data_IF_561806219899
#
_entry.id   IF_561806219899
#
_cell.length_a   1.000
_cell.length_b   1.000
_cell.length_c   1.000
_cell.angle_alpha   90.00
_cell.angle_beta   90.00
_cell.angle_gamma   90.00
#
_symmetry.space_group_name_H-M   'P 1'
#
loop_
_entity.id
_entity.type
_entity.pdbx_description
1 polymer ?
#
# COMPACT_ATOMS: atom_id res chain seq x y z
N UNK A 1 4.43 12.67 -0.92
CA UNK A 1 3.60 11.47 -1.76
C UNK A 1 4.29 10.26 -1.85
N UNK A 2 5.21 10.04 -2.87
CA UNK A 2 5.81 9.28 -3.76
C UNK A 2 6.94 8.42 -2.48
N UNK A 3 7.16 8.35 -1.36
CA UNK A 3 8.10 7.39 -0.29
C UNK A 3 6.77 6.64 0.02
N UNK A 4 5.48 6.82 0.34
CA UNK A 4 4.46 6.59 1.01
C UNK A 4 3.96 5.31 0.30
N UNK A 5 3.66 5.73 -1.01
CA UNK A 5 3.24 4.81 -2.04
C UNK A 5 4.22 3.68 -2.22
N UNK A 6 5.49 3.82 -2.57
CA UNK A 6 6.21 2.70 -2.38
C UNK A 6 6.25 1.69 -1.32
N UNK A 7 6.39 3.00 -0.24
CA UNK A 7 6.02 1.75 1.10
C UNK A 7 4.81 1.03 1.36
N UNK A 8 3.47 1.71 0.86
CA UNK A 8 2.71 0.63 0.57
C UNK A 8 2.48 -0.49 0.17
N UNK A 9 2.55 0.20 -1.60
CA UNK A 9 2.91 -0.93 -2.59
C UNK A 9 3.85 -2.35 -2.13
N UNK A 10 5.14 -1.85 -1.37
CA UNK A 10 5.96 -2.55 -0.97
C UNK A 10 5.23 -4.10 -0.36
N UNK A 11 4.47 -3.55 0.90
CA UNK A 11 3.49 -4.03 2.01
C UNK A 11 2.72 -5.13 1.17
N UNK A 12 2.20 -4.30 0.10
CA UNK A 12 0.64 -4.85 -0.60
C UNK A 12 1.35 -6.36 -1.45
N UNK A 13 2.40 -6.08 -2.12
CA UNK A 13 3.21 -6.92 -2.67
C UNK A 13 3.83 -8.06 -1.99
N UNK A 14 4.47 -7.66 -0.61
CA UNK A 14 4.84 -8.36 0.22
C UNK A 14 3.50 -9.32 0.65
N UNK A 15 2.86 -8.79 1.23
CA UNK A 15 1.62 -9.87 1.66
C UNK A 15 0.99 -11.22 0.59
N UNK A 16 0.93 -10.69 -0.62
CA UNK A 16 0.97 -11.82 -1.80
C UNK A 16 1.65 -12.54 -1.72
N UNK A 17 2.88 -12.14 -1.57
CA UNK A 17 4.07 -13.29 -1.41
C UNK A 17 3.84 -14.05 -0.52
N UNK A 18 3.63 -13.65 0.60
CA UNK A 18 4.00 -14.23 2.12
C UNK A 18 2.44 -15.31 2.07
N UNK A 19 1.70 -14.94 1.92
CA UNK A 19 0.31 -15.70 2.13
C UNK A 19 0.70 -16.52 0.95
N UNK A 20 0.94 -16.48 -0.07
CA UNK A 20 1.29 -17.47 -1.18
C UNK A 20 2.24 -18.54 -0.91
N UNK A 21 3.19 -18.19 0.08
CA UNK A 21 3.99 -18.97 0.74
C UNK A 21 3.40 -19.81 1.62
N UNK A 22 2.70 -19.05 2.49
CA UNK A 22 1.32 -19.83 3.40
C UNK A 22 0.94 -21.09 3.32
N UNK A 23 0.73 -20.85 1.77
CA UNK A 23 0.11 -21.85 0.95
C UNK A 23 0.70 -23.04 0.09
N UNK A 24 2.17 -22.53 0.37
CA UNK A 24 2.61 -24.12 -0.54
C UNK A 24 3.63 -23.46 -1.56
N UNK A 25 3.08 -22.01 -2.03
CA UNK A 25 3.84 -21.56 -3.10
C UNK A 25 5.31 -20.71 -2.91
N UNK A 26 6.83 -21.66 -3.08
CA UNK A 26 7.69 -20.78 -2.60
C UNK A 26 8.32 -20.19 -3.79
N UNK A 27 7.52 -19.95 -4.85
CA UNK A 27 8.23 -19.03 -5.92
C UNK A 27 8.63 -17.66 -5.56
N UNK A 28 7.56 -17.08 -5.19
CA UNK A 28 7.85 -15.62 -4.92
C UNK A 28 9.56 -15.73 -3.93
N UNK A 29 8.98 -16.53 -2.73
CA UNK A 29 10.61 -16.96 -2.32
C UNK A 29 12.16 -17.00 -2.89
N UNK A 30 12.08 -18.38 -3.58
CA UNK A 30 13.06 -18.98 -4.65
C UNK A 30 13.40 -17.66 -5.75
N UNK A 31 12.79 -16.44 -6.15
CA UNK A 31 13.38 -15.91 -6.78
C UNK A 31 13.64 -14.47 -6.02
N UNK A 32 13.64 -14.52 -4.69
CA UNK A 32 14.70 -13.57 -3.65
C UNK A 32 13.28 -12.63 -3.69
N UNK A 33 12.03 -12.56 -4.04
CA UNK A 33 11.19 -11.88 -4.46
C UNK A 33 10.01 -11.12 -2.83
N UNK A 34 10.19 -12.28 -2.47
CA UNK A 34 10.11 -12.22 -0.73
C UNK A 34 10.60 -11.06 0.04
N UNK A 35 10.72 -9.75 -0.01
CA UNK A 35 11.51 -9.11 0.39
C UNK A 35 10.62 -7.86 0.88
N UNK A 36 11.00 -6.52 1.71
CA UNK A 36 10.63 -5.39 2.20
C UNK A 36 11.49 -4.41 1.48
N UNK A 37 12.29 -4.93 0.69
CA UNK A 37 12.74 -3.57 -0.27
C UNK A 37 12.07 -3.30 -1.08
N UNK A 38 12.13 -2.06 -1.13
CA UNK A 38 10.79 -1.11 -2.50
C UNK A 38 11.28 -1.72 -3.66
N UNK A 39 12.51 -1.56 -3.79
CA UNK A 39 13.09 -1.40 -5.32
C UNK A 39 12.99 -2.62 -6.31
N UNK A 40 13.12 -3.68 -4.91
CA UNK A 40 12.56 -5.34 -5.95
C UNK A 40 11.20 -5.18 -6.40
N UNK A 41 10.21 -4.52 -5.76
CA UNK A 41 8.39 -4.00 -6.36
C UNK A 41 8.59 -3.84 -7.15
N UNK A 42 9.39 -2.73 -7.87
CA UNK A 42 9.48 -1.09 -8.61
C UNK A 42 9.51 -1.85 -9.62
N UNK A 43 8.85 -1.57 -10.75
CA UNK A 43 8.87 -1.57 -12.77
C UNK A 43 9.51 -0.31 -13.28
N UNK A 44 11.07 -0.22 -14.01
CA UNK A 44 11.60 0.66 -14.13
C UNK A 44 10.64 1.45 -14.88
N UNK A 45 9.50 0.84 -15.93
CA UNK A 45 8.66 1.76 -16.88
C UNK A 45 7.75 2.67 -16.25
N UNK A 46 7.44 1.50 -15.22
CA UNK A 46 5.95 1.93 -14.23
C UNK A 46 6.67 3.45 -13.50
N UNK A 47 7.36 3.39 -12.97
CA UNK A 47 8.15 4.35 -12.24
C UNK A 47 8.74 5.15 -13.11
N UNK A 48 8.97 4.98 -14.23
CA UNK A 48 9.37 6.88 -15.45
C UNK A 48 8.00 6.69 -15.71
N UNK A 49 7.05 5.80 -16.26
CA UNK A 49 5.48 6.80 -16.26
C UNK A 49 4.91 7.40 -14.77
N UNK A 50 5.23 6.89 -13.75
CA UNK A 50 5.01 7.84 -12.80
C UNK A 50 5.67 9.08 -12.28
N UNK A 51 6.62 9.14 -12.90
CA UNK A 51 7.43 10.48 -12.56
C UNK A 51 6.97 11.73 -13.85
N UNK A 52 6.68 11.20 -14.84
CA UNK A 52 6.42 11.82 -16.19
C UNK A 52 4.67 12.07 -16.60
N UNK A 53 4.03 11.19 -16.41
CA UNK A 53 2.75 11.18 -16.53
C UNK A 53 1.56 10.95 -15.38
N UNK A 54 2.15 10.64 -14.38
CA UNK A 54 1.39 11.20 -12.88
C UNK A 54 0.77 9.22 -12.58
N UNK A 55 1.07 9.00 -13.67
CA UNK A 55 0.50 6.92 -13.71
C UNK A 55 1.50 6.17 -13.59
N UNK A 56 1.57 5.16 -12.81
CA UNK A 56 2.82 3.80 -12.89
C UNK A 56 2.11 2.80 -12.42
N UNK A 57 2.80 1.80 -12.47
CA UNK A 57 2.60 0.17 -11.65
C UNK A 57 3.53 -0.08 -10.85
N UNK A 58 3.50 -1.01 -10.23
CA UNK A 58 4.66 -2.09 -9.37
C UNK A 58 4.90 -3.44 -10.48
N UNK A 59 6.29 -3.81 -10.05
CA UNK A 59 5.94 -5.38 -11.06
C UNK A 59 5.72 -6.18 -9.88
N UNK A 60 4.45 -7.03 -9.68
CA UNK A 60 3.84 -8.10 -9.05
C UNK A 60 4.66 -8.96 -8.64
N UNK A 61 4.65 -9.52 -8.09
CA UNK A 61 4.96 -11.11 -7.27
C UNK A 61 4.69 -12.04 -8.10
N UNK A 62 5.87 -13.08 -8.12
CA UNK A 62 5.33 -14.26 -9.12
C UNK A 62 4.76 -15.21 -8.05
N UNK A 63 3.72 -15.70 -8.44
CA UNK A 63 2.43 -16.75 -7.53
C UNK A 63 2.46 -17.75 -9.02
N UNK A 64 2.29 -18.90 -8.65
CA UNK A 64 2.20 -20.63 -9.08
C UNK A 64 1.33 -20.67 -8.47
N UNK A 65 0.02 -21.19 -9.22
CA UNK A 65 -1.26 -21.85 -8.89
C UNK A 65 -0.90 -23.43 -8.45
N UNK A 66 -0.09 -24.12 -9.76
CA UNK A 66 0.21 -25.24 -9.52
C UNK A 66 0.88 -25.89 -8.31
N UNK A 67 1.37 -25.19 -7.17
CA UNK A 67 1.94 -25.04 -6.09
C UNK A 67 1.04 -25.05 -4.91
N UNK A 68 -0.35 -25.00 -5.21
CA UNK A 68 -1.49 -25.14 -4.38
C UNK A 68 -2.06 -26.34 -4.11
N UNK A 69 -2.30 -26.51 -3.24
CA UNK A 69 -3.44 -27.68 -3.15
C UNK A 69 -5.12 -27.64 -3.64
N UNK A 70 -5.20 -26.24 -3.52
CA UNK A 70 -6.78 -26.26 -3.92
C UNK A 70 -6.59 -24.33 -4.49
N UNK A 71 -5.80 -24.41 -5.71
CA UNK A 71 -5.51 -23.80 -6.63
C UNK A 71 -6.40 -22.28 -6.96
N UNK A 72 -7.61 -22.81 -7.07
CA UNK A 72 -9.05 -21.41 -6.60
C UNK A 72 -9.38 -20.58 -5.55
N UNK A 73 -9.49 -21.13 -4.08
CA UNK A 73 -9.46 -20.70 -3.09
C UNK A 73 -8.22 -20.26 -2.73
N UNK A 74 -7.06 -20.57 -2.97
CA UNK A 74 -5.51 -20.54 -2.78
C UNK A 74 -5.62 -19.13 -3.41
N UNK A 75 -5.52 -18.86 -4.58
CA UNK A 75 -5.33 -17.70 -5.31
C UNK A 75 -6.47 -16.66 -4.70
N UNK A 76 -7.57 -16.83 -4.13
CA UNK A 76 -8.42 -16.05 -3.86
C UNK A 76 -7.57 -15.30 -2.64
N UNK A 77 -7.20 -16.18 -1.58
CA UNK A 77 -6.74 -15.91 -0.43
C UNK A 77 -5.11 -14.91 -0.60
N UNK A 78 -4.86 -15.29 -1.42
CA UNK A 78 -3.43 -14.22 -1.94
C UNK A 78 -4.10 -13.14 -2.50
N UNK A 79 -5.38 -13.19 -3.20
CA UNK A 79 -5.26 -11.54 -3.90
C UNK A 79 -6.32 -10.81 -2.72
N UNK A 80 -6.93 -11.48 -2.09
CA UNK A 80 -7.34 -10.77 -0.77
C UNK A 80 -5.93 -9.76 0.16
N UNK A 81 -5.13 -10.51 0.40
CA UNK A 81 -3.56 -10.10 1.31
C UNK A 81 -3.54 -8.91 0.85
N UNK A 82 -2.81 -8.49 -0.49
CA UNK A 82 -2.56 -7.37 -0.88
C UNK A 82 -3.88 -6.18 -0.07
N UNK A 83 -4.81 -6.58 -0.87
CA UNK A 83 -5.62 -5.13 -0.44
C UNK A 83 -6.25 -5.11 1.25
N UNK A 84 -6.42 -6.10 1.88
CA UNK A 84 -6.17 -6.16 3.40
C UNK A 84 -5.59 -5.51 3.87
N UNK A 85 -3.97 -6.13 3.46
CA UNK A 85 -2.66 -5.04 4.08
C UNK A 85 -2.43 -3.86 4.39
N UNK A 86 -3.10 -3.09 2.93
CA UNK A 86 -3.45 -1.74 2.62
C UNK A 86 -4.73 -1.32 3.83
N UNK A 87 -5.62 -1.77 3.79
CA UNK A 87 -6.37 -1.38 4.64
C UNK A 87 -6.00 -1.54 6.29
N UNK A 88 -5.38 -2.60 6.66
CA UNK A 88 -4.63 -2.87 7.98
C UNK A 88 -3.71 -1.43 8.31
N UNK A 89 -2.30 -1.22 7.06
CA UNK A 89 -1.97 -0.20 7.15
C UNK A 89 -2.62 1.49 7.42
N UNK A 90 -3.69 1.07 6.65
CA UNK A 90 -4.61 2.40 7.05
C UNK A 90 -5.23 2.86 8.33
N UNK A 91 -5.73 1.65 9.08
CA UNK A 91 -6.03 1.81 10.61
C UNK A 91 -4.59 1.96 11.29
N UNK A 92 -3.25 1.27 10.87
CA UNK A 92 -2.35 1.55 12.14
C UNK A 92 -2.32 3.05 11.34
N UNK A 93 -1.79 3.94 10.19
CA UNK A 93 -1.84 5.28 10.18
C UNK A 93 -2.74 6.20 10.92
N UNK A 94 -4.13 6.12 10.62
CA UNK A 94 -5.07 6.75 11.43
C UNK A 94 -5.12 6.36 12.82
N UNK A 95 -4.56 5.81 13.62
CA UNK A 95 -4.50 5.57 15.45
C UNK A 95 -3.40 6.43 15.51
N UNK A 96 -2.19 6.14 14.69
CA UNK A 96 -0.74 7.67 15.00
C UNK A 96 -1.31 8.69 14.74
N UNK A 97 -1.87 9.34 13.81
CA UNK A 97 -2.79 10.61 13.62
C UNK A 97 -4.12 11.42 14.86
N UNK A 98 -4.51 9.88 15.72
CA UNK A 98 -5.17 10.14 17.02
C UNK A 98 -3.65 10.62 17.76
N UNK A 99 -2.98 10.26 17.95
CA UNK A 99 -2.28 10.32 19.05
C UNK A 99 -1.44 11.81 18.42
N UNK A 100 -1.55 12.26 17.44
CA UNK A 100 -0.64 14.05 17.15
C UNK A 100 -1.89 15.08 17.85
N UNK A 101 -1.70 15.34 18.49
CA UNK A 101 -2.03 16.52 19.07
C UNK A 101 -2.47 17.60 17.93
N UNK A 102 -3.74 17.67 17.36
CA UNK A 102 -4.19 18.57 16.64
C UNK A 102 -3.84 19.65 16.06
N UNK A 103 -2.62 20.15 15.31
CA UNK A 103 -2.00 21.60 15.30
C UNK A 103 -3.70 21.95 14.85
N UNK A 104 -3.96 23.47 15.54
CA UNK A 104 -4.85 24.11 15.26
C UNK A 104 -4.36 25.09 14.85
N UNK A 105 -4.84 24.80 13.30
CA UNK A 105 -4.81 25.90 12.16
C UNK A 105 -5.93 26.59 11.81
N UNK A 106 -6.61 27.26 13.08
CA UNK A 106 -7.94 28.31 13.25
C UNK A 106 -7.27 29.60 13.72
N UNK A 107 -7.19 30.32 13.33
CA UNK A 107 -7.55 32.07 13.47
C UNK A 107 -5.59 32.23 13.28
N UNK A 108 -5.45 32.75 12.33
CA UNK A 108 -4.42 33.66 11.77
C UNK A 108 -4.84 34.89 10.81
N UNK A 109 -5.59 35.36 11.47
CA UNK A 109 -6.63 36.48 10.87
C UNK A 109 -6.96 37.94 12.13
N UNK A 110 -6.64 37.38 13.56
CA UNK A 110 -6.99 38.40 14.43
C UNK A 110 -5.59 38.37 15.20
N UNK A 111 -5.00 40.11 15.27
CA UNK A 111 -4.53 40.33 16.23
C UNK A 111 -1.97 39.87 16.20
N UNK A 112 -1.89 40.63 15.71
CA UNK A 112 -0.43 41.50 16.19
C UNK A 112 0.27 40.73 17.14
N UNK A 113 0.23 39.25 17.54
CA UNK A 113 1.12 38.52 18.38
C UNK A 113 2.17 37.33 17.37
N UNK A 114 3.17 36.97 16.79
CA UNK A 114 4.00 36.40 16.44
C UNK A 114 3.52 35.77 17.71
N UNK A 115 2.93 34.69 17.85
CA UNK A 115 2.75 33.20 18.51
C UNK A 115 3.50 31.83 17.12
N UNK A 116 4.35 31.97 16.55
CA UNK A 116 4.66 30.99 16.17
C UNK A 116 4.44 29.84 16.64
N UNK A 117 3.22 29.21 16.81
CA UNK A 117 2.58 28.08 17.13
C UNK A 117 3.75 27.46 16.06
N UNK A 118 4.99 26.66 16.36
CA UNK A 118 5.52 25.45 16.16
C UNK A 118 4.71 24.35 15.90
N UNK A 119 4.06 24.27 14.18
CA UNK A 119 3.35 22.95 13.88
C UNK A 119 5.03 21.97 13.78
N UNK A 120 5.71 21.44 15.01
CA UNK A 120 6.78 20.54 15.14
C UNK A 120 6.29 19.72 14.42
N UNK A 121 4.78 18.81 14.09
CA UNK A 121 3.93 17.92 13.49
C UNK A 121 3.36 18.00 12.22
N UNK A 122 3.60 19.10 11.84
CA UNK A 122 2.63 19.22 10.55
C UNK A 122 2.70 18.32 9.37
N UNK A 123 4.05 18.29 9.02
CA UNK A 123 4.84 17.45 8.00
C UNK A 123 4.25 15.80 8.05
N UNK A 124 4.87 15.46 9.41
CA UNK A 124 4.37 13.90 10.04
C UNK A 124 2.62 13.68 9.93
N UNK A 125 1.74 14.68 10.19
CA UNK A 125 0.40 15.03 10.02
C UNK A 125 0.43 14.26 8.24
N UNK A 126 0.47 15.15 7.95
CA UNK A 126 0.50 15.31 6.53
C UNK A 126 1.00 14.32 5.57
N UNK A 127 1.92 13.29 5.99
CA UNK A 127 2.17 12.50 6.31
C UNK A 127 2.02 11.05 5.95
N UNK A 128 0.69 11.65 7.69
CA UNK A 128 0.09 9.60 7.47
C UNK A 128 -1.06 10.19 7.22
N UNK A 129 -1.47 11.34 6.60
CA UNK A 129 -3.16 11.85 6.07
C UNK A 129 -2.91 11.42 4.64
N UNK A 130 -1.92 11.77 3.72
CA UNK A 130 -1.39 10.95 2.55
C UNK A 130 -1.20 9.43 2.98
N UNK A 131 -0.66 8.99 3.78
CA UNK A 131 -0.71 7.04 4.02
C UNK A 131 -1.85 6.71 3.80
N UNK A 132 -2.96 7.35 4.67
CA UNK A 132 -4.43 6.89 5.19
C UNK A 132 -4.79 6.95 3.66
N UNK A 133 -4.79 7.78 3.51
CA UNK A 133 -5.79 7.85 1.48
C UNK A 133 -4.98 7.09 0.53
N UNK A 134 -3.71 6.77 0.29
CA UNK A 134 -3.16 6.17 -0.12
C UNK A 134 -3.15 4.57 -0.15
N UNK A 135 -3.54 3.77 1.09
CA UNK A 135 -3.65 2.86 1.39
C UNK A 135 -5.14 2.25 1.66
N UNK A 136 -5.95 3.45 1.87
CA UNK A 136 -7.63 3.24 1.08
C UNK A 136 -8.08 3.40 -0.31
N UNK A 137 -7.22 3.85 -0.81
CA UNK A 137 -7.42 4.15 -2.44
C UNK A 137 -7.05 2.98 -3.28
N UNK A 138 -5.68 2.32 -2.85
CA UNK A 138 -4.80 0.97 -3.06
C UNK A 138 -5.82 -0.16 -3.03
N UNK A 139 -6.19 -0.18 -1.89
CA UNK A 139 -7.44 -1.07 -1.32
C UNK A 139 -8.68 -1.17 -2.21
N UNK A 140 -9.41 -0.03 -2.23
CA UNK A 140 -10.51 -0.06 -3.09
C UNK A 140 -10.05 -0.20 -4.79
N UNK A 141 -9.20 0.10 -5.33
CA UNK A 141 -8.97 -0.24 -6.40
C UNK A 141 -8.32 -1.33 -6.73
N UNK A 142 -7.54 -1.74 -5.79
CA UNK A 142 -7.73 -2.95 -6.17
C UNK A 142 -8.18 -4.71 -6.28
N UNK A 143 -9.75 -3.70 -4.69
CA UNK A 143 -10.74 -5.08 -5.09
C UNK A 143 -11.67 -4.80 -6.24
N UNK A 144 -11.58 -4.29 -7.55
CA UNK A 144 -12.33 -3.40 -8.18
C UNK A 144 -12.20 -5.18 -9.25
N UNK A 145 -13.15 -5.52 -9.41
CA UNK A 145 -13.37 -6.72 -10.29
C UNK A 145 -12.82 -6.45 -11.73
N UNK A 146 -11.47 -6.05 -12.20
CA UNK A 146 -11.19 -5.90 -13.29
C UNK A 146 -9.93 -6.28 -13.15
N UNK A 147 -9.69 -7.24 -14.39
CA UNK A 147 -8.21 -8.00 -14.56
C UNK A 147 -7.78 -6.26 -15.07
N UNK A 148 -6.34 -6.30 -14.59
CA UNK A 148 -5.41 -7.34 -14.62
C UNK A 148 -5.49 -7.16 -12.23
N UNK A 149 -6.45 -6.65 -11.94
CA UNK A 149 -6.99 -6.36 -10.63
C UNK A 149 -6.90 -7.21 -9.67
N UNK A 150 -6.45 -7.60 -8.26
CA UNK A 150 -6.55 -8.15 -7.40
C UNK A 150 -8.35 -9.14 -7.38
N UNK A 151 -9.28 -8.03 -7.20
CA UNK A 151 -10.53 -8.57 -7.34
C UNK A 151 -11.36 -9.00 -8.49
N UNK A 152 -10.60 -9.63 -9.24
CA UNK A 152 -10.69 -10.19 -10.22
C UNK A 152 -10.38 -11.63 -9.94
N UNK A 153 -9.66 -11.76 -9.28
CA UNK A 153 -8.91 -13.12 -8.57
C UNK A 153 -9.82 -13.64 -7.75
N UNK A 154 -10.53 -12.23 -6.75
CA UNK A 154 -10.89 -12.87 -5.45
C UNK A 154 -12.52 -13.75 -6.24
N UNK A 155 -13.48 -12.72 -7.08
CA UNK A 155 -14.39 -13.34 -8.05
C UNK A 155 -14.33 -14.79 -8.38
N UNK A 156 -12.80 -15.38 -9.24
CA UNK A 156 -13.14 -16.61 -9.48
C UNK A 156 -13.01 -17.48 -8.62
N UNK A 157 -13.02 -17.23 -7.31
CA UNK A 157 -13.00 -18.20 -6.12
C UNK A 157 -11.46 -19.08 -6.21
#
# INVERSE_FOLDING_TARGET
MIPVIFFSLTIHEYSHGKIAFLLGDNTAQRLGRLSFNPFRHLDLMGTLFFCFVGFGWAKPVPVDPRNFDQPRRDMMYVAIAGPLSNLTLAVIFSFFIRMIEPCRVHEVIHMNQLTTGSCDNAILFILLSIAVYVNVALAIFNLLPVFPLDGSSVIKG
#
